data_IF_478859851459
#
_entry.id   IF_478859851459
#
_cell.length_a   1.000
_cell.length_b   1.000
_cell.length_c   1.000
_cell.angle_alpha   90.00
_cell.angle_beta   90.00
_cell.angle_gamma   90.00
#
_symmetry.space_group_name_H-M   'P 1'
#
loop_
_entity.id
_entity.type
_entity.pdbx_description
1 polymer ?
#
# COMPACT_ATOMS: atom_id res chain seq x y z
N UNK A 1 -7.24 -2.61 -8.82
CA UNK A 1 -6.50 -1.69 -7.47
C UNK A 1 -4.81 -2.78 -7.60
N UNK A 2 -3.62 -1.59 -7.79
CA UNK A 2 -2.86 -2.36 -7.84
C UNK A 2 -1.85 -2.05 -6.07
N UNK A 3 -1.13 -3.22 -5.50
CA UNK A 3 -0.36 -3.16 -4.52
C UNK A 3 0.84 -3.24 -4.15
N UNK A 4 2.00 -2.31 -3.94
CA UNK A 4 3.39 -2.44 -4.19
C UNK A 4 3.97 -1.85 -2.62
N UNK A 5 5.16 -3.07 -2.22
CA UNK A 5 5.71 -2.21 -1.05
C UNK A 5 7.10 -2.34 -1.56
N UNK A 6 7.15 -0.74 -1.16
CA UNK A 6 8.62 -0.29 -1.48
C UNK A 6 9.43 -0.37 -0.34
N UNK A 7 10.73 -0.79 -0.54
CA UNK A 7 11.53 -0.86 0.75
C UNK A 7 12.39 0.85 0.59
N UNK A 8 12.45 0.70 1.89
CA UNK A 8 13.14 2.52 2.13
C UNK A 8 15.22 2.00 2.40
N UNK A 9 15.55 3.00 2.24
CA UNK A 9 16.95 3.32 2.50
C UNK A 9 18.07 3.95 2.96
N UNK A 10 18.76 3.39 3.97
CA UNK A 10 19.03 4.17 4.95
C UNK A 10 18.15 4.67 6.15
N UNK A 11 17.97 5.33 6.02
CA UNK A 11 16.81 6.57 7.32
C UNK A 11 15.58 6.70 6.97
N UNK A 12 15.61 6.32 5.68
CA UNK A 12 13.80 6.02 4.84
C UNK A 12 13.31 5.08 4.98
N UNK A 13 11.80 5.33 6.01
CA UNK A 13 11.16 4.16 6.10
C UNK A 13 10.84 2.81 4.82
N UNK A 14 9.91 1.90 5.39
CA UNK A 14 9.42 1.02 4.11
C UNK A 14 7.96 1.94 3.88
N UNK A 15 7.43 1.43 2.45
CA UNK A 15 6.11 2.24 2.28
C UNK A 15 5.18 1.75 1.63
N UNK A 16 3.97 1.73 1.10
CA UNK A 16 3.22 1.18 0.69
C UNK A 16 2.41 1.67 -0.96
N UNK A 17 2.78 1.63 -1.57
CA UNK A 17 2.17 2.65 -2.93
C UNK A 17 0.51 1.37 -3.46
N UNK A 18 -0.39 2.31 -3.35
CA UNK A 18 -1.87 1.71 -4.15
C UNK A 18 -1.97 2.71 -5.38
N UNK A 19 -2.31 1.41 -6.28
CA UNK A 19 -2.47 2.08 -7.56
C UNK A 19 -3.54 1.77 -8.30
N UNK A 20 -4.19 2.84 -9.41
CA UNK A 20 -5.36 2.06 -10.14
C UNK A 20 -4.92 1.38 -11.13
N UNK A 21 -5.73 1.05 -12.00
CA UNK A 21 -5.61 -0.22 -13.24
C UNK A 21 -5.04 0.91 -14.32
N UNK A 22 -4.80 1.99 -14.18
CA UNK A 22 -3.64 2.31 -15.14
C UNK A 22 -2.49 2.70 -14.46
N UNK A 23 -1.69 2.66 -12.95
CA UNK A 23 -0.67 2.53 -12.37
C UNK A 23 -0.55 3.65 -11.96
N UNK A 24 -1.90 5.16 -12.14
CA UNK A 24 -2.00 6.05 -11.12
C UNK A 24 -1.91 6.43 -9.50
N UNK A 25 -0.86 6.64 -9.21
CA UNK A 25 -0.84 6.94 -7.73
C UNK A 25 -1.80 7.42 -6.90
N UNK A 26 -2.47 6.57 -5.94
CA UNK A 26 -3.85 7.11 -5.25
C UNK A 26 -3.02 6.74 -4.10
N UNK A 27 -2.52 6.15 -3.20
CA UNK A 27 -2.06 6.59 -1.92
C UNK A 27 -0.65 5.92 -1.64
N UNK A 28 -0.16 6.84 -0.85
CA UNK A 28 1.36 6.72 -0.53
C UNK A 28 1.49 6.50 1.14
N UNK A 29 2.01 5.41 1.67
CA UNK A 29 2.12 5.56 3.05
C UNK A 29 3.45 4.37 3.82
N UNK A 30 3.94 5.01 4.86
CA UNK A 30 4.37 3.61 5.52
C UNK A 30 3.89 2.53 5.88
N UNK A 31 4.67 1.39 5.94
CA UNK A 31 3.93 0.12 6.30
C UNK A 31 4.00 0.07 7.92
N UNK A 32 4.94 1.32 8.71
CA UNK A 32 5.26 0.62 10.10
C UNK A 32 4.09 1.72 10.74
N UNK A 33 3.23 2.87 9.95
CA UNK A 33 2.35 3.52 10.03
C UNK A 33 0.73 3.40 9.38
N UNK A 34 0.31 2.92 9.55
CA UNK A 34 -1.07 2.34 8.48
C UNK A 34 -1.33 4.60 8.54
N UNK A 35 -1.35 4.62 7.67
CA UNK A 35 -1.54 6.43 7.62
C UNK A 35 -3.07 5.96 7.35
N UNK A 36 -4.02 7.35 7.97
CA UNK A 36 -5.85 7.63 7.48
C UNK A 36 -5.57 8.09 6.15
N UNK A 37 -4.68 7.83 5.28
CA UNK A 37 -4.52 7.86 4.12
C UNK A 37 -5.48 6.69 2.88
N UNK A 38 -5.86 5.46 3.94
CA UNK A 38 -7.41 4.62 3.03
C UNK A 38 -8.29 5.40 3.52
N UNK A 39 -8.76 5.92 4.78
CA UNK A 39 -9.97 6.43 4.76
C UNK A 39 -9.86 7.17 3.73
N UNK A 40 -9.35 8.20 3.64
CA UNK A 40 -9.37 9.54 2.72
C UNK A 40 -9.66 9.07 1.13
N UNK A 41 -9.64 7.95 0.63
CA UNK A 41 -9.73 7.17 -0.54
C UNK A 41 -10.65 6.03 -0.28
N UNK A 42 -11.47 6.09 0.58
CA UNK A 42 -12.44 5.33 0.33
C UNK A 42 -12.68 4.06 0.90
N UNK A 43 -11.30 3.76 0.98
CA UNK A 43 -10.77 2.11 1.61
C UNK A 43 -10.94 1.70 2.93
N UNK A 44 -11.55 2.47 3.81
CA UNK A 44 -11.66 2.55 5.79
C UNK A 44 -11.57 0.96 5.75
N UNK A 45 -12.75 0.52 4.75
CA UNK A 45 -13.62 -1.21 5.39
C UNK A 45 -12.77 -1.67 4.95
N UNK A 46 -11.86 -1.53 3.59
CA UNK A 46 -10.61 -2.07 3.22
C UNK A 46 -9.29 -2.41 4.09
N UNK A 47 -9.38 -1.60 4.49
CA UNK A 47 -7.74 -1.16 5.58
C UNK A 47 -7.01 -2.82 6.09
N UNK A 48 -7.78 -3.56 6.79
CA UNK A 48 -7.12 -4.77 7.55
C UNK A 48 -6.98 -5.81 6.60
N UNK A 49 -7.70 -5.92 5.45
CA UNK A 49 -7.24 -6.77 4.27
C UNK A 49 -6.05 -6.40 3.37
N UNK A 50 -6.04 -5.53 3.22
CA UNK A 50 -4.61 -4.57 2.47
C UNK A 50 -3.41 -4.75 3.41
N UNK A 51 -3.63 -4.42 4.59
CA UNK A 51 -2.40 -4.65 5.41
C UNK A 51 -2.43 -5.84 5.46
N UNK A 52 -3.36 -7.02 5.87
CA UNK A 52 -2.59 -8.20 5.90
C UNK A 52 -1.92 -8.65 5.05
N UNK A 53 -2.17 -8.66 3.64
CA UNK A 53 -1.37 -8.63 2.06
C UNK A 53 -0.24 -8.10 1.96
N UNK A 54 -0.13 -6.57 2.48
CA UNK A 54 1.32 -6.23 2.62
C UNK A 54 2.29 -6.52 3.53
N UNK A 55 2.01 -7.05 4.70
CA UNK A 55 2.97 -7.81 5.49
C UNK A 55 3.37 -8.99 4.95
N UNK A 56 2.90 -9.57 3.85
CA UNK A 56 3.40 -11.13 3.50
C UNK A 56 4.15 -10.46 1.82
N UNK A 57 3.68 -9.11 1.19
CA UNK A 57 4.09 -9.24 0.04
C UNK A 57 5.62 -8.67 0.17
N UNK A 58 6.34 -9.19 -0.46
CA UNK A 58 7.97 -8.63 -0.81
C UNK A 58 7.90 -7.44 -0.90
N UNK A 59 9.16 -6.98 -0.96
CA UNK A 59 9.67 -5.93 -1.82
C UNK A 59 9.75 -5.87 -3.29
N UNK A 60 9.50 -4.47 -3.96
CA UNK A 60 9.74 -4.55 -5.10
C UNK A 60 8.14 -5.05 -6.57
N UNK A 61 7.32 -6.38 -5.51
CA UNK A 61 6.46 -6.91 -6.01
C UNK A 61 5.00 -6.41 -6.13
N UNK A 62 4.89 -6.51 -7.29
CA UNK A 62 2.83 -5.82 -7.58
C UNK A 62 2.10 -7.07 -7.51
N UNK A 63 1.19 -6.80 -6.32
CA UNK A 63 0.19 -7.47 -6.33
C UNK A 63 -1.22 -6.71 -7.02
N UNK A 64 -2.27 -7.65 -7.63
CA UNK A 64 -3.42 -6.88 -8.06
C UNK A 64 -4.04 -6.97 -7.04
N UNK A 65 -5.30 -6.27 -6.47
CA UNK A 65 -6.62 -5.75 -5.28
C UNK A 65 -7.31 -6.34 -6.05
N UNK A 66 -8.45 -7.64 -5.75
CA UNK A 66 -9.56 -7.61 -5.64
C UNK A 66 -10.62 -6.84 -4.88
N UNK A 67 -10.79 -5.75 -5.14
CA UNK A 67 -11.87 -5.01 -4.83
C UNK A 67 -12.31 -3.62 -5.16
#
# INVERSE_FOLDING_TARGET
MYVIKVKGVAKIPDYVQLRDEKFTLLAYFRVDRPDKTLDKIGLADKADYIMNIVKDLPFGQILKLEI
#
